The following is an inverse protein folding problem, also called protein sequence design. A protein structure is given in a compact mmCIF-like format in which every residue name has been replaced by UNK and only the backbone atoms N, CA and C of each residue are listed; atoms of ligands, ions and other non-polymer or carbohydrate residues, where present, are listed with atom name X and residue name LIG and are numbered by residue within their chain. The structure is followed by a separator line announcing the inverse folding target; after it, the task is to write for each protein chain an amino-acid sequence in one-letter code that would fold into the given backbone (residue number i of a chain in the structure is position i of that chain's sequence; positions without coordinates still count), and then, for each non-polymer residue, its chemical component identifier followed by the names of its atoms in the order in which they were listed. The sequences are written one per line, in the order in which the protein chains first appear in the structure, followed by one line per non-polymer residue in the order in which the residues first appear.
data_IF_687717736266
#
_entry.id   IF_687717736266
#
_cell.length_a   1.000
_cell.length_b   1.000
_cell.length_c   1.000
_cell.angle_alpha   90.00
_cell.angle_beta   90.00
_cell.angle_gamma   90.00
#
_symmetry.space_group_name_H-M   'P 1'
#
loop_
_entity.id
_entity.type
_entity.pdbx_description
1 polymer ?
#
# COMPACT_ATOMS: atom_id res chain seq x y z
N UNK A 1 3.47 -0.60 7.06
CA UNK A 1 3.85 0.70 6.95
C UNK A 1 2.51 1.39 7.06
N UNK A 2 1.81 0.62 6.35
CA UNK A 2 0.17 1.05 5.49
C UNK A 2 -0.48 2.00 7.30
N UNK A 3 -0.38 0.88 8.04
CA UNK A 3 -1.21 1.74 9.39
C UNK A 3 -0.70 2.91 9.89
N UNK A 4 0.90 2.80 10.06
CA UNK A 4 1.35 3.76 10.57
C UNK A 4 1.11 5.61 9.78
N UNK A 5 0.98 5.11 8.55
CA UNK A 5 0.74 6.42 8.01
C UNK A 5 -1.29 7.17 7.83
N UNK A 6 -1.65 5.60 7.51
CA UNK A 6 -3.23 6.40 8.23
C UNK A 6 -3.60 6.80 9.21
N UNK A 7 -2.78 6.41 10.52
CA UNK A 7 -2.99 6.77 11.62
C UNK A 7 -1.79 8.54 11.98
N UNK A 8 -1.05 8.87 11.06
CA UNK A 8 -0.06 10.17 10.91
C UNK A 8 -1.18 11.05 10.03
N UNK A 9 -1.69 10.04 9.05
CA UNK A 9 -3.00 11.18 8.15
C UNK A 9 -3.91 11.55 8.46
N UNK A 10 -4.41 11.33 9.54
CA UNK A 10 -5.68 11.39 10.82
C UNK A 10 -6.59 11.10 9.65
N UNK A 11 -7.13 10.34 8.65
CA UNK A 11 -7.97 10.04 7.82
C UNK A 11 -8.70 8.78 8.50
N UNK A 12 -10.12 8.51 8.68
CA UNK A 12 -10.69 7.17 8.50
C UNK A 12 -10.16 6.68 7.47
N UNK A 13 -10.62 5.34 7.55
CA UNK A 13 -10.96 3.98 6.53
C UNK A 13 -11.74 4.59 5.46
N UNK A 14 -12.95 5.20 6.18
CA UNK A 14 -13.89 5.18 5.01
C UNK A 14 -13.55 6.32 4.21
N UNK A 15 -12.82 7.34 5.05
CA UNK A 15 -12.41 8.79 4.19
C UNK A 15 -11.25 8.43 2.94
N UNK A 16 -9.99 7.71 3.46
CA UNK A 16 -9.55 6.91 2.12
C UNK A 16 -10.30 6.21 1.29
N UNK A 17 -11.18 5.22 1.23
CA UNK A 17 -11.90 4.81 0.31
C UNK A 17 -12.46 5.63 -0.19
N UNK A 18 -12.82 6.76 -0.15
CA UNK A 18 -14.07 7.83 -0.77
C UNK A 18 -13.12 8.80 -1.71
N UNK A 19 -11.83 8.64 -0.95
CA UNK A 19 -10.70 9.63 -2.01
C UNK A 19 -9.98 8.63 -2.92
N UNK A 20 -9.89 7.84 -3.01
CA UNK A 20 -9.64 6.55 -4.07
C UNK A 20 -10.81 6.38 -4.80
N UNK A 21 -11.66 6.25 -4.58
CA UNK A 21 -13.20 6.40 -5.30
C UNK A 21 -12.73 7.48 -6.62
N UNK A 22 -12.34 8.52 -6.18
CA UNK A 22 -11.87 9.96 -6.79
C UNK A 22 -11.02 9.25 -8.33
N UNK A 23 -10.15 8.55 -7.63
CA UNK A 23 -9.14 7.99 -8.81
C UNK A 23 -9.24 6.83 -9.36
N UNK A 24 -10.90 6.54 -9.46
CA UNK A 24 -11.75 5.30 -10.27
C UNK A 24 -11.33 3.98 -9.10
N UNK A 25 -10.96 3.95 -8.37
CA UNK A 25 -10.33 2.82 -7.35
C UNK A 25 -11.43 2.64 -6.16
N UNK A 26 -11.96 1.60 -6.66
CA UNK A 26 -13.28 1.27 -5.82
C UNK A 26 -12.87 -0.05 -4.83
N UNK A 27 -12.77 0.51 -4.11
CA UNK A 27 -12.28 -0.68 -2.63
C UNK A 27 -12.83 -0.99 -1.75
N UNK A 28 -13.52 -1.92 -0.62
CA UNK A 28 -14.23 -2.30 -0.11
C UNK A 28 -13.51 -1.98 1.46
N UNK A 29 -14.11 -1.34 2.39
CA UNK A 29 -12.96 -0.77 4.03
C UNK A 29 -12.44 -2.40 4.47
N UNK A 30 -13.25 -3.65 4.61
CA UNK A 30 -12.75 -5.25 5.03
C UNK A 30 -11.57 -4.92 4.23
N UNK A 31 -11.23 -4.98 2.74
CA UNK A 31 -10.24 -5.36 2.22
C UNK A 31 -8.82 -3.99 2.52
N UNK A 32 -9.31 -2.73 2.39
CA UNK A 32 -8.48 -2.03 3.64
C UNK A 32 -8.23 -1.78 4.18
N UNK A 33 -8.82 -2.54 5.70
CA UNK A 33 -8.60 -2.97 6.67
C UNK A 33 -7.79 -3.97 6.81
N UNK A 34 -7.59 -5.10 6.30
CA UNK A 34 -6.76 -6.40 5.63
C UNK A 34 -5.39 -6.27 5.51
N UNK A 35 -5.66 -5.00 4.03
CA UNK A 35 -4.06 -4.49 3.78
C UNK A 35 -3.13 -3.96 5.00
N UNK A 36 -3.89 -2.75 5.72
CA UNK A 36 -3.44 -2.63 6.98
C UNK A 36 -2.93 -3.10 7.75
N UNK A 37 -3.55 -3.94 8.16
CA UNK A 37 -3.13 -4.79 8.92
C UNK A 37 -2.51 -6.89 8.79
N UNK A 38 -1.41 -6.34 7.45
CA UNK A 38 -0.78 -7.58 6.82
C UNK A 38 -1.79 -8.95 7.01
N UNK A 39 -3.04 -9.03 6.52
CA UNK A 39 -3.38 -10.19 7.14
C UNK A 39 -4.20 -10.36 5.25
N UNK A 40 -3.95 -10.05 4.60
CA UNK A 40 -4.05 -10.10 3.20
C UNK A 40 -2.62 -9.77 2.30
N UNK A 41 -2.27 -10.18 0.89
CA UNK A 41 -0.91 -9.59 0.04
C UNK A 41 -0.57 -8.34 0.06
N UNK A 42 0.00 -7.82 -0.40
CA UNK A 42 -0.15 -6.03 -0.65
C UNK A 42 -0.96 -5.63 -1.63
N UNK A 43 -1.18 -4.54 -1.87
CA UNK A 43 -2.07 -3.87 -3.36
C UNK A 43 -1.89 -4.25 -4.71
N UNK A 44 -2.57 -4.44 -5.60
CA UNK A 44 -1.73 -3.78 -6.60
C UNK A 44 -1.17 -2.89 -7.08
N UNK A 45 0.12 -2.75 -8.16
CA UNK A 45 0.50 -1.26 -7.92
C UNK A 45 0.08 -0.38 -7.87
N UNK A 46 -0.74 0.16 -9.07
CA UNK A 46 -1.97 1.33 -8.86
C UNK A 46 -2.45 1.82 -7.75
N UNK A 47 -3.04 0.94 -7.05
CA UNK A 47 -3.79 0.82 -5.87
C UNK A 47 -2.46 1.56 -4.68
N UNK A 48 -1.51 0.91 -4.68
CA UNK A 48 -0.33 0.97 -3.68
C UNK A 48 0.04 2.70 -4.34
N UNK A 49 0.43 3.05 -5.22
CA UNK A 49 0.59 4.82 -5.71
C UNK A 49 -0.86 5.38 -5.67
N UNK A 50 -1.88 5.38 -5.83
CA UNK A 50 -2.98 5.91 -5.13
C UNK A 50 -3.00 6.08 -3.42
N UNK A 51 -3.07 4.95 -2.86
CA UNK A 51 -2.92 5.04 -1.23
C UNK A 51 -1.82 5.76 -1.22
N UNK A 52 -0.50 5.93 -1.99
CA UNK A 52 0.66 7.05 -1.40
C UNK A 52 0.19 8.13 -1.66
N UNK A 53 -0.21 8.73 -2.55
CA UNK A 53 -0.76 9.96 -2.35
C UNK A 53 -1.86 10.57 -1.67
N UNK A 54 -3.17 9.74 -1.68
CA UNK A 54 -4.07 9.90 -0.62
C UNK A 54 -3.75 9.90 0.93
N UNK A 55 -2.41 9.27 0.88
CA UNK A 55 -1.66 9.52 2.50
C UNK A 55 -0.37 10.28 2.62
N UNK A 56 -0.25 11.11 1.65
CA UNK A 56 0.70 11.68 1.68
C UNK A 56 2.06 11.35 1.57
N UNK A 57 2.33 10.26 1.77
CA UNK A 57 3.85 9.37 1.70
C UNK A 57 4.66 8.60 0.24
N UNK A 58 5.91 9.20 0.09
CA UNK A 58 6.41 8.14 -0.16
C UNK A 58 6.59 6.97 -1.14
N UNK A 59 5.59 7.43 -2.71
CA UNK A 59 5.14 6.19 -3.42
C UNK A 59 6.45 5.08 -3.58
N UNK A 60 6.93 5.40 -3.88
CA UNK A 60 8.96 4.47 -4.34
C UNK A 60 8.95 3.68 -2.92
N UNK A 61 8.97 4.15 -1.53
CA UNK A 61 9.40 3.52 -0.86
C UNK A 61 8.27 2.46 -0.85
N UNK A 62 7.17 3.04 -0.67
CA UNK A 62 6.00 2.02 0.25
C UNK A 62 5.67 1.04 -0.94
N UNK A 63 6.06 1.16 -2.40
CA UNK A 63 5.68 0.42 -3.40
C UNK A 63 6.91 -0.81 -3.44
N UNK A 64 8.21 -0.12 -2.75
CA UNK A 64 9.34 -1.20 -2.35
C UNK A 64 8.98 -1.83 -1.49
N UNK A 65 8.64 -1.37 -0.33
CA UNK A 65 7.76 -2.45 0.71
C UNK A 65 7.07 -3.41 0.07
N UNK A 66 6.00 -3.09 -0.56
CA UNK A 66 5.08 -4.12 -0.97
C UNK A 66 5.89 -5.57 -1.97
N UNK A 67 6.60 -4.65 -2.97
CA UNK A 67 7.48 -5.56 -3.58
C UNK A 67 8.27 -6.60 -3.00
N UNK A 68 8.79 -6.24 -1.73
CA UNK A 68 9.81 -6.86 -0.82
C UNK A 68 8.85 -7.87 0.17
N UNK A 69 7.71 -7.56 0.37
CA UNK A 69 6.66 -8.55 0.90
C UNK A 69 5.98 -9.71 0.32
N UNK A 70 5.74 -9.49 -1.17
CA UNK A 70 5.03 -10.28 -1.91
C UNK A 70 6.31 -11.45 -2.68
N UNK A 71 7.40 -10.73 -2.57
CA UNK A 71 8.48 -11.75 -3.94
C UNK A 71 9.51 -12.28 -2.45
N UNK A 72 9.77 -13.83 -3.06
CA UNK A 72 10.76 -14.49 -1.99
C UNK A 72 12.04 -13.82 -1.66
N UNK A 73 12.43 -13.65 -0.43
CA UNK A 73 13.57 -13.49 0.21
C UNK A 73 14.56 -13.87 -0.97
N UNK A 74 14.73 -15.24 -1.60
CA UNK A 74 16.12 -15.69 -2.27
C UNK A 74 15.98 -14.55 -3.71
N UNK A 75 14.94 -14.39 -4.65
CA UNK A 75 14.52 -13.34 -5.65
C UNK A 75 15.38 -11.69 -5.47
N UNK A 76 14.26 -11.37 -4.22
CA UNK A 76 14.72 -10.28 -3.43
C UNK A 76 16.31 -10.10 -3.65
N UNK A 77 17.15 -10.63 -3.15
CA UNK A 77 18.86 -10.87 -2.92
C UNK A 77 19.20 -11.31 -4.11
N UNK A 78 18.96 -11.79 -5.00
CA UNK A 78 19.45 -11.64 -6.52
C UNK A 78 18.83 -10.62 -6.96
N UNK A 79 18.30 -9.93 -7.11
CA UNK A 79 17.38 -8.36 -7.51
C UNK A 79 18.91 -7.71 -7.21
N UNK A 80 18.91 -7.59 -5.54
CA UNK A 80 19.74 -6.99 -4.97
C UNK A 80 21.20 -6.47 -5.65
N UNK A 81 21.39 -8.21 -5.96
CA UNK A 81 22.59 -8.40 -6.27
C UNK A 81 23.27 -8.16 -7.24
N UNK A 82 21.93 -7.94 -8.85
CA UNK A 82 22.36 -7.72 -10.11
C UNK A 82 22.52 -6.34 -10.67
N UNK A 83 21.99 -5.39 -9.51
CA UNK A 83 22.09 -3.93 -9.67
C UNK A 83 23.26 -3.02 -8.67
#
# INVERSE_FOLDING_TARGET
MLKKATERSGLSLSRIIFKLAKEDICMDKAILSKLQNGKCPPARDEVNIALAEVLNIDSEKFRLAAAKELIPKSLFELIKKAG
#
